data_IF_854809679096
#
_entry.id   IF_854809679096
#
_cell.length_a   1.000
_cell.length_b   1.000
_cell.length_c   1.000
_cell.angle_alpha   90.00
_cell.angle_beta   90.00
_cell.angle_gamma   90.00
#
_symmetry.space_group_name_H-M   'P 1'
#
loop_
_entity.id
_entity.type
_entity.pdbx_description
1 polymer ?
#
# COMPACT_ATOMS: atom_id res chain seq x y z
N UNK A 1 3.92 19.08 7.61
CA UNK A 1 2.90 19.18 6.04
C UNK A 1 1.91 18.00 6.46
N UNK A 2 0.73 18.01 6.34
CA UNK A 2 -0.60 17.10 6.43
C UNK A 2 -0.72 15.90 5.05
N UNK A 3 -0.28 15.01 4.92
CA UNK A 3 -0.53 14.08 3.91
C UNK A 3 -1.34 12.41 4.30
N UNK A 4 -2.25 12.53 4.07
CA UNK A 4 -3.18 11.10 3.73
C UNK A 4 -2.51 9.87 2.55
N UNK A 5 -2.03 8.96 2.92
CA UNK A 5 -0.99 8.09 2.58
C UNK A 5 -1.56 6.49 2.02
N UNK A 6 -2.07 6.13 0.99
CA UNK A 6 -2.22 5.02 1.38
C UNK A 6 -1.45 3.63 0.93
N UNK A 7 -1.67 2.60 1.71
CA UNK A 7 -0.65 1.70 2.04
C UNK A 7 -1.08 0.70 1.06
N UNK A 8 -0.11 0.16 -0.08
CA UNK A 8 -0.38 -0.83 -0.96
C UNK A 8 0.31 -2.08 -0.61
N UNK A 9 0.60 -2.72 -0.17
CA UNK A 9 1.84 -3.61 0.35
C UNK A 9 1.74 -4.89 0.02
N UNK A 10 0.64 -5.44 -0.80
CA UNK A 10 0.56 -6.05 -2.25
C UNK A 10 1.15 -7.67 -1.16
N UNK A 11 2.14 -8.15 -2.37
CA UNK A 11 2.81 -9.80 -2.61
C UNK A 11 3.96 -9.94 -2.21
N UNK A 12 4.67 -11.09 -2.06
CA UNK A 12 5.74 -11.91 -1.32
C UNK A 12 5.94 -10.79 -0.41
N UNK A 13 7.67 -10.14 -0.43
CA UNK A 13 8.29 -9.29 0.58
C UNK A 13 7.24 -7.82 1.33
N UNK A 14 6.78 -7.70 -0.46
CA UNK A 14 5.68 -6.32 -0.08
C UNK A 14 5.73 -5.54 1.45
N UNK A 15 4.82 -6.87 2.23
CA UNK A 15 4.03 -6.69 3.10
C UNK A 15 5.35 -5.67 4.17
N UNK A 16 6.54 -6.79 4.24
CA UNK A 16 7.27 -6.54 5.18
C UNK A 16 8.05 -5.00 4.93
N UNK A 17 8.56 -4.87 3.64
CA UNK A 17 9.59 -3.43 3.25
C UNK A 17 8.20 -2.17 3.32
N UNK A 18 7.00 -2.33 3.29
CA UNK A 18 6.27 -1.25 3.32
C UNK A 18 5.99 -1.06 4.80
N UNK A 19 5.82 -1.64 5.74
CA UNK A 19 6.34 -1.56 7.08
C UNK A 19 7.40 -1.10 7.50
N UNK A 20 8.67 -1.11 6.94
CA UNK A 20 9.34 -0.62 7.22
C UNK A 20 9.55 0.96 6.31
N UNK A 21 8.87 0.77 5.32
CA UNK A 21 9.01 2.25 4.64
C UNK A 21 7.90 3.42 5.95
N UNK A 22 6.74 3.06 6.12
CA UNK A 22 5.96 3.62 7.26
C UNK A 22 6.61 3.92 8.57
N UNK A 23 7.72 3.10 8.65
CA UNK A 23 8.70 3.87 10.20
C UNK A 23 9.26 4.54 10.07
N UNK A 24 10.28 4.70 8.85
CA UNK A 24 10.96 5.65 8.65
C UNK A 24 10.21 6.78 7.91
N UNK A 25 8.50 6.98 7.24
CA UNK A 25 8.07 8.02 7.28
C UNK A 25 7.92 8.59 8.64
N UNK A 26 7.56 8.04 9.56
CA UNK A 26 7.00 7.92 10.85
C UNK A 26 8.37 8.89 11.58
N UNK A 27 9.26 8.95 11.13
CA UNK A 27 10.73 9.07 11.92
C UNK A 27 10.85 10.20 11.27
N UNK A 28 10.60 10.40 10.09
CA UNK A 28 10.53 11.58 9.59
C UNK A 28 9.38 13.01 9.84
N UNK A 29 8.38 12.34 10.00
CA UNK A 29 7.55 13.19 10.37
C UNK A 29 7.63 13.88 11.87
N UNK A 30 7.66 13.04 12.89
CA UNK A 30 8.70 13.26 13.98
C UNK A 30 9.23 14.69 14.15
N UNK A 31 10.57 13.67 13.27
CA UNK A 31 12.02 14.68 13.19
C UNK A 31 11.37 16.39 12.79
N UNK A 32 10.49 16.43 11.30
CA UNK A 32 10.39 17.75 10.86
C UNK A 32 8.65 18.49 10.84
N UNK A 33 8.01 18.03 12.23
CA UNK A 33 6.77 18.51 12.10
C UNK A 33 5.80 18.45 10.83
N UNK A 34 6.01 16.83 10.63
CA UNK A 34 4.95 16.24 9.95
C UNK A 34 3.68 15.32 10.35
N UNK A 35 2.68 15.63 9.50
CA UNK A 35 1.58 14.39 9.67
C UNK A 35 1.45 13.65 8.67
N UNK A 36 1.34 11.91 8.94
CA UNK A 36 0.93 10.99 7.93
C UNK A 36 -0.53 10.48 8.30
N UNK A 37 -1.11 10.05 8.05
CA UNK A 37 -2.35 9.48 8.08
C UNK A 37 -2.15 8.01 6.98
N UNK A 38 -2.03 7.06 7.69
CA UNK A 38 -1.63 5.60 6.41
C UNK A 38 -2.92 4.69 6.78
N UNK A 39 -3.37 4.33 5.36
CA UNK A 39 -4.99 3.35 5.01
C UNK A 39 -4.46 2.70 4.42
N UNK A 40 -4.12 1.48 4.69
CA UNK A 40 -3.59 0.25 4.03
C UNK A 40 -4.93 -0.13 3.56
N UNK A 41 -4.54 -0.83 1.97
CA UNK A 41 -5.39 -1.42 1.25
C UNK A 41 -4.68 -2.53 0.36
N UNK A 42 -5.82 -3.32 -0.33
CA UNK A 42 -5.38 -4.89 -1.14
C UNK A 42 -4.78 -4.55 -2.45
N UNK A 43 -3.68 -5.15 -2.99
CA UNK A 43 -3.79 -5.13 -4.12
C UNK A 43 -3.00 -6.40 -4.90
N UNK A 44 -2.96 -6.44 -5.55
CA UNK A 44 -2.54 -7.58 -6.26
C UNK A 44 -2.88 -9.24 -5.92
N UNK A 45 -1.78 -10.09 -5.70
CA UNK A 45 -2.34 -11.64 -5.77
C UNK A 45 -3.00 -12.19 -4.51
N UNK A 46 -3.12 -11.31 -3.48
CA UNK A 46 -3.74 -11.29 -2.09
C UNK A 46 -5.17 -10.52 -2.27
N UNK A 47 -4.84 -9.50 -3.32
CA UNK A 47 -6.68 -9.01 -3.53
C UNK A 47 -7.22 -10.00 -4.48
N UNK A 48 -6.66 -10.58 -5.44
CA UNK A 48 -7.43 -11.67 -6.28
C UNK A 48 -7.97 -12.45 -5.10
N UNK A 49 -7.00 -13.04 -4.35
CA UNK A 49 -7.60 -14.17 -3.37
C UNK A 49 -8.67 -13.48 -2.22
N UNK A 50 -8.95 -12.53 -1.74
CA UNK A 50 -9.79 -12.28 -0.89
C UNK A 50 -11.01 -11.46 -1.53
N UNK A 51 -10.53 -11.16 -2.47
CA UNK A 51 -12.14 -9.97 -3.67
C UNK A 51 -12.64 -10.32 -5.19
N UNK A 52 -11.61 -12.06 -5.13
CA UNK A 52 -11.76 -12.11 -6.98
C UNK A 52 -10.79 -10.66 -8.07
N UNK A 53 -10.61 -9.78 -7.39
CA UNK A 53 -10.02 -8.85 -8.21
C UNK A 53 -8.65 -8.08 -7.95
N UNK A 54 -7.51 -8.52 -8.63
CA UNK A 54 -5.94 -7.82 -8.88
C UNK A 54 -6.00 -6.38 -7.60
N UNK A 55 -7.36 -5.56 -8.24
CA UNK A 55 -7.24 -4.29 -7.52
C UNK A 55 -8.99 -3.87 -7.15
N UNK A 56 -9.30 -4.07 -6.27
CA UNK A 56 -10.81 -3.81 -5.72
C UNK A 56 -11.33 -2.56 -6.01
N UNK A 57 -12.57 -2.30 -6.07
CA UNK A 57 -12.44 -0.54 -6.32
C UNK A 57 -12.87 0.35 -5.18
N UNK A 58 -12.78 -0.43 -4.15
CA UNK A 58 -12.77 0.47 -2.88
C UNK A 58 -10.94 0.96 -2.69
N UNK A 59 -10.10 0.00 -2.97
CA UNK A 59 -8.78 0.09 -3.36
C UNK A 59 -8.31 1.76 -4.05
N UNK A 60 -8.85 1.44 -5.27
CA UNK A 60 -9.08 2.33 -5.89
C UNK A 60 -9.60 3.88 -5.93
N UNK A 61 -10.66 3.46 -5.26
CA UNK A 61 -11.63 4.90 -5.04
C UNK A 61 -10.86 5.48 -3.08
N UNK A 62 -10.19 4.51 -2.51
CA UNK A 62 -8.94 5.18 -1.54
C UNK A 62 -8.09 5.72 -1.91
N UNK A 63 -7.37 4.80 -3.38
CA UNK A 63 -5.84 5.66 -4.40
C UNK A 63 -6.27 7.32 -4.75
N UNK A 64 -7.50 7.09 -5.05
CA UNK A 64 -8.31 8.56 -5.35
C UNK A 64 -7.93 9.76 -4.61
N UNK A 65 -8.58 9.37 -3.57
CA UNK A 65 -8.80 10.58 -1.94
C UNK A 65 -7.74 10.76 -0.97
N UNK A 66 -6.52 9.90 -1.70
CA UNK A 66 -5.06 10.10 -1.07
C UNK A 66 -4.42 11.03 -1.39
N UNK A 67 -3.07 11.72 -0.92
CA UNK A 67 -2.10 12.62 -1.58
C UNK A 67 -1.32 11.67 -2.26
N UNK A 68 -0.88 10.56 -1.81
CA UNK A 68 0.46 9.78 -2.24
C UNK A 68 -0.40 8.12 -1.79
N UNK A 69 0.56 7.40 -2.51
CA UNK A 69 0.30 6.07 -2.79
C UNK A 69 1.54 5.00 -2.46
N UNK A 70 1.78 4.92 -0.91
CA UNK A 70 3.15 3.56 -0.91
C UNK A 70 2.74 2.35 -1.33
N UNK A 71 3.16 1.69 -2.51
CA UNK A 71 3.09 0.33 -3.26
C UNK A 71 4.26 -0.21 -2.77
N UNK A 72 4.04 -1.54 -2.34
CA UNK A 72 4.87 -2.49 -2.03
C UNK A 72 5.33 -3.58 -3.78
N UNK A 73 5.03 -4.88 -3.28
CA UNK A 73 5.57 -5.74 -4.45
C UNK A 73 3.76 -6.40 -5.06
N UNK A 74 3.78 -5.99 -6.73
CA UNK A 74 2.57 -7.33 -6.78
C UNK A 74 3.62 -8.19 -7.53
N UNK A 75 2.72 -9.46 -7.38
CA UNK A 75 3.25 -10.35 -7.97
C UNK A 75 3.08 -11.73 -7.67
N UNK A 76 2.68 -13.10 -8.24
CA UNK A 76 2.29 -13.96 -7.57
C UNK A 76 2.44 -15.66 -8.93
N UNK A 77 3.60 -16.09 -8.83
CA UNK A 77 3.64 -17.62 -9.53
C UNK A 77 2.52 -18.28 -10.11
N UNK A 78 1.25 -18.27 -9.89
CA UNK A 78 0.37 -18.82 -9.55
C UNK A 78 -0.88 -17.95 -10.75
N UNK A 79 -1.01 -16.20 -11.01
CA UNK A 79 -1.32 -15.72 -11.66
C UNK A 79 -0.14 -15.47 -12.74
N UNK A 80 0.73 -15.64 -13.11
CA UNK A 80 2.09 -15.74 -14.31
C UNK A 80 1.13 -16.99 -15.38
N UNK A 81 1.24 -16.20 -16.83
CA UNK A 81 1.02 -16.94 -18.15
C UNK A 81 2.16 -17.25 -18.51
N UNK A 82 2.14 -18.69 -19.08
CA UNK A 82 3.49 -19.11 -19.05
C UNK A 82 4.00 -18.54 -21.02
#
# INVERSE_FOLDING_TARGET
MEARVVTLPGDGIGPEVVAEGVKALQAVADRYGHHFTFEERLIGGCAIAATGSPLPEETLEACRRADAVLMGAVGDPRYDDP
#
